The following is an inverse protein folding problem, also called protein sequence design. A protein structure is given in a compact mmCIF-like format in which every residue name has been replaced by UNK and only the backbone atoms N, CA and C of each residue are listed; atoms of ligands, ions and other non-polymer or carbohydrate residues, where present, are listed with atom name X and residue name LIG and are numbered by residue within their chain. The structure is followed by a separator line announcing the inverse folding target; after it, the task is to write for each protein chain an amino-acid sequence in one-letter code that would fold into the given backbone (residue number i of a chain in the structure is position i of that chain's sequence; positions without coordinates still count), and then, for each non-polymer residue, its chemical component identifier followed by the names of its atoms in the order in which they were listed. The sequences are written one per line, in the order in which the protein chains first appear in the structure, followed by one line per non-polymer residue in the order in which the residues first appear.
data_IF_132140274901
#
_entry.id   IF_132140274901
#
_cell.length_a   1.000
_cell.length_b   1.000
_cell.length_c   1.000
_cell.angle_alpha   90.00
_cell.angle_beta   90.00
_cell.angle_gamma   90.00
#
_symmetry.space_group_name_H-M   'P 1'
#
loop_
_entity.id
_entity.type
_entity.pdbx_description
1 polymer ?
#
# COMPACT_ATOMS: atom_id res chain seq x y z
N UNK A 1 22.61 -13.58 1.71
CA UNK A 1 23.18 -12.94 2.54
C UNK A 1 23.11 -13.07 4.22
N UNK A 2 23.64 -13.04 5.11
CA UNK A 2 24.13 -12.96 6.01
C UNK A 2 22.76 -12.67 6.91
N UNK A 3 21.91 -13.83 7.63
CA UNK A 3 21.08 -12.59 8.59
C UNK A 3 21.29 -11.40 9.18
N UNK A 4 22.15 -11.11 9.43
CA UNK A 4 22.61 -9.59 10.33
C UNK A 4 23.01 -8.27 9.27
N UNK A 5 22.71 -8.63 8.15
CA UNK A 5 22.92 -7.02 6.97
C UNK A 5 21.93 -6.07 7.14
N UNK A 6 22.33 -5.03 7.26
CA UNK A 6 21.66 -3.82 8.08
C UNK A 6 21.07 -3.48 6.73
N UNK A 7 19.74 -2.50 6.43
CA UNK A 7 18.99 -2.24 5.30
C UNK A 7 20.45 -1.58 4.55
N UNK A 8 20.97 -0.77 4.99
CA UNK A 8 22.20 0.61 4.38
C UNK A 8 23.37 -0.32 3.43
N UNK A 9 24.14 -1.95 4.18
CA UNK A 9 24.35 -2.92 3.57
C UNK A 9 23.83 -3.66 2.41
N UNK A 10 22.68 -4.11 2.82
CA UNK A 10 21.88 -4.08 1.48
C UNK A 10 21.70 -3.45 0.65
N UNK A 11 21.26 -2.32 0.43
CA UNK A 11 21.38 -1.12 -0.68
C UNK A 11 22.21 -1.38 -1.15
N UNK A 12 23.72 -0.78 -0.42
CA UNK A 12 24.95 -0.95 -1.27
C UNK A 12 25.26 -2.13 -1.72
N UNK A 13 24.67 -3.07 -1.41
CA UNK A 13 24.93 -4.20 -2.39
C UNK A 13 24.41 -4.14 -3.80
N UNK A 14 22.94 -4.22 -3.69
CA UNK A 14 21.94 -3.76 -4.48
C UNK A 14 23.01 -2.72 -5.71
N UNK A 15 23.28 -1.83 -5.44
CA UNK A 15 23.68 -0.91 -5.71
C UNK A 15 24.74 -1.15 -6.60
N UNK A 16 25.85 -1.77 -6.12
CA UNK A 16 27.59 -2.56 -6.80
C UNK A 16 26.76 -3.18 -8.27
N UNK A 17 25.66 -3.80 -8.32
CA UNK A 17 25.03 -4.80 -9.45
C UNK A 17 24.79 -3.38 -11.14
N UNK A 18 25.26 -2.29 -10.11
CA UNK A 18 24.78 -0.96 -11.47
C UNK A 18 25.88 -0.13 -11.35
N UNK A 19 26.74 -0.22 -12.89
CA UNK A 19 27.93 0.49 -12.76
C UNK A 19 27.54 2.30 -13.49
N UNK A 20 26.38 2.46 -12.89
CA UNK A 20 26.37 3.79 -13.22
C UNK A 20 25.58 4.41 -11.58
N UNK A 21 25.77 3.64 -10.94
CA UNK A 21 25.01 3.92 -9.64
C UNK A 21 25.67 4.94 -8.89
N UNK A 22 25.00 6.28 -8.42
CA UNK A 22 25.97 7.34 -8.30
C UNK A 22 26.15 7.70 -6.46
N UNK A 23 25.13 6.66 -5.91
CA UNK A 23 25.10 6.65 -4.40
C UNK A 23 24.05 7.64 -3.84
N UNK A 24 23.60 8.68 -4.75
CA UNK A 24 22.19 9.41 -4.50
C UNK A 24 20.92 8.51 -3.95
N UNK A 25 20.95 7.72 -4.86
CA UNK A 25 19.77 6.62 -4.08
C UNK A 25 19.93 6.06 -2.86
N UNK A 26 21.24 5.40 -2.68
CA UNK A 26 21.12 5.20 -1.40
C UNK A 26 20.89 5.91 -0.31
N UNK A 27 21.70 7.37 -0.68
CA UNK A 27 21.38 8.22 0.67
C UNK A 27 19.76 8.64 0.83
N UNK A 28 19.06 8.79 -0.30
CA UNK A 28 18.27 9.16 -0.04
C UNK A 28 16.96 7.85 0.25
N UNK A 29 17.20 6.90 0.33
CA UNK A 29 16.79 5.52 1.19
C UNK A 29 17.29 5.29 2.58
N UNK A 30 18.51 6.03 2.86
CA UNK A 30 18.77 6.44 4.52
C UNK A 30 18.45 7.66 5.06
N UNK A 31 17.72 8.62 4.08
CA UNK A 31 17.25 9.44 4.64
C UNK A 31 15.27 8.87 4.86
N UNK A 32 14.08 8.11 4.08
CA UNK A 32 13.85 7.45 4.02
C UNK A 32 13.22 6.67 5.36
N UNK A 33 14.47 5.57 5.40
CA UNK A 33 14.58 4.77 6.63
C UNK A 33 14.40 5.73 8.29
N UNK A 34 15.52 6.77 8.03
CA UNK A 34 15.78 7.57 9.22
C UNK A 34 14.34 8.40 9.92
N UNK A 35 13.54 8.64 8.44
CA UNK A 35 11.99 9.44 8.74
C UNK A 35 11.03 8.33 9.56
N UNK A 36 11.19 7.15 9.01
CA UNK A 36 10.68 5.43 9.54
C UNK A 36 10.68 5.12 10.93
N UNK A 37 12.28 5.55 11.67
CA UNK A 37 12.93 5.03 12.55
C UNK A 37 11.96 6.45 13.84
N UNK A 38 12.13 7.55 13.64
CA UNK A 38 11.73 8.38 14.52
C UNK A 38 10.27 8.07 14.37
N UNK A 39 9.45 8.13 13.36
CA UNK A 39 7.66 7.85 13.69
C UNK A 39 7.96 6.58 14.17
N UNK A 40 8.69 5.54 14.41
CA UNK A 40 8.76 4.23 15.09
C UNK A 40 8.89 4.68 16.36
N UNK A 41 9.97 5.29 16.43
CA UNK A 41 9.98 5.77 17.96
C UNK A 41 8.89 6.56 19.09
N UNK A 42 8.33 7.47 18.29
CA UNK A 42 7.35 8.63 18.38
C UNK A 42 6.10 7.48 18.94
N UNK A 43 6.02 7.04 17.62
CA UNK A 43 4.56 5.45 18.00
C UNK A 43 4.98 4.54 18.92
N UNK A 44 5.79 4.50 19.59
CA UNK A 44 6.40 3.30 20.60
C UNK A 44 6.26 3.78 22.15
N UNK A 45 6.19 5.24 22.09
CA UNK A 45 5.93 6.44 23.28
C UNK A 45 4.55 6.54 23.28
N UNK A 46 3.48 6.50 22.33
CA UNK A 46 1.55 6.69 22.73
C UNK A 46 1.91 7.71 23.12
N UNK A 47 1.03 7.63 24.17
CA UNK A 47 0.28 8.54 24.79
C UNK A 47 1.33 9.22 25.59
N UNK A 48 2.24 8.86 26.33
CA UNK A 48 3.20 9.05 26.93
C UNK A 48 4.24 10.58 25.99
N UNK A 49 3.96 10.80 24.56
CA UNK A 49 4.61 11.60 23.87
C UNK A 49 3.05 12.80 23.34
N UNK A 50 2.25 12.48 24.03
CA UNK A 50 0.86 13.47 23.92
C UNK A 50 0.81 13.53 22.04
N UNK A 51 0.84 12.38 21.67
CA UNK A 51 0.28 12.61 20.12
C UNK A 51 -1.05 11.83 19.76
N UNK A 52 -1.99 11.42 21.22
CA UNK A 52 -2.90 11.15 20.81
C UNK A 52 -4.45 11.83 20.37
N UNK A 53 -5.41 12.02 19.76
CA UNK A 53 -6.57 12.48 19.63
C UNK A 53 -6.02 13.48 18.04
N UNK A 54 -7.14 14.07 18.10
CA UNK A 54 -7.42 14.67 16.62
C UNK A 54 -7.03 15.63 16.63
N UNK A 55 -6.32 16.14 15.66
CA UNK A 55 -5.62 17.61 15.52
C UNK A 55 -6.79 19.25 15.21
N UNK A 56 -6.55 20.28 15.53
CA UNK A 56 -7.43 20.95 15.08
C UNK A 56 -8.41 21.08 13.72
N UNK A 57 -7.85 19.92 12.64
CA UNK A 57 -8.79 20.43 11.71
C UNK A 57 -8.72 19.22 10.94
N UNK A 58 -9.24 19.39 9.28
CA UNK A 58 -9.15 18.39 8.26
C UNK A 58 -8.18 18.11 7.41
N UNK A 59 -7.87 17.28 7.03
CA UNK A 59 -6.98 17.56 5.81
C UNK A 59 -7.59 18.22 4.62
N UNK A 60 -6.57 18.39 3.56
CA UNK A 60 -7.31 18.66 2.47
C UNK A 60 -8.10 17.87 1.59
N UNK A 61 -8.44 17.02 1.94
CA UNK A 61 -9.17 15.73 1.49
C UNK A 61 -10.35 16.00 2.37
N UNK A 62 -11.04 16.34 3.32
CA UNK A 62 -11.91 16.49 4.00
C UNK A 62 -11.97 15.46 4.89
N UNK A 63 -10.71 14.26 5.32
CA UNK A 63 -10.78 13.91 6.75
C UNK A 63 -10.58 14.36 7.68
N UNK A 64 -10.67 13.56 8.93
CA UNK A 64 -10.57 14.34 10.32
C UNK A 64 -8.86 13.73 10.87
N UNK A 65 -8.35 14.70 10.58
CA UNK A 65 -6.77 14.77 11.09
C UNK A 65 -6.27 14.29 12.08
N UNK A 66 -5.20 13.29 12.42
CA UNK A 66 -4.70 13.00 14.06
C UNK A 66 -3.78 13.98 14.03
N UNK A 67 -3.19 14.46 15.12
CA UNK A 67 -2.11 14.89 15.82
C UNK A 67 -1.14 13.87 14.89
N UNK A 68 -0.85 13.26 15.10
CA UNK A 68 0.42 12.53 14.52
C UNK A 68 -0.11 11.96 12.77
N UNK A 69 -0.86 12.26 12.56
CA UNK A 69 -0.69 12.42 10.79
C UNK A 69 0.69 13.89 9.92
N UNK A 70 -0.29 15.32 11.51
CA UNK A 70 0.59 16.53 10.74
C UNK A 70 2.16 16.04 11.25
N UNK A 71 2.64 14.99 12.55
CA UNK A 71 3.65 15.10 12.97
C UNK A 71 4.67 13.96 12.01
N UNK A 72 3.93 13.03 11.76
CA UNK A 72 4.86 12.10 10.82
C UNK A 72 4.62 12.71 9.26
N UNK A 73 3.90 13.30 8.18
CA UNK A 73 4.07 14.50 7.38
C UNK A 73 5.65 15.19 7.22
N UNK A 74 5.42 15.92 8.91
CA UNK A 74 6.94 16.89 9.66
C UNK A 74 7.87 15.89 9.21
N UNK A 75 7.99 14.88 10.44
CA UNK A 75 9.19 14.10 10.44
C UNK A 75 9.63 13.70 8.32
N UNK A 76 8.73 13.23 7.60
CA UNK A 76 8.47 12.72 6.12
C UNK A 76 9.64 14.10 5.66
N UNK A 77 8.58 15.09 5.44
CA UNK A 77 9.26 16.39 5.35
C UNK A 77 10.48 16.75 5.37
N UNK A 78 10.57 17.07 6.61
CA UNK A 78 11.92 17.57 7.25
C UNK A 78 13.51 16.52 7.02
N UNK A 79 12.67 15.16 7.19
CA UNK A 79 13.85 14.66 6.90
C UNK A 79 14.77 14.45 5.65
N UNK A 80 13.63 14.73 4.59
CA UNK A 80 14.12 14.18 3.30
C UNK A 80 14.61 15.63 1.99
N UNK A 81 14.47 16.56 2.44
CA UNK A 81 14.46 17.92 1.90
C UNK A 81 16.26 18.69 1.98
N UNK A 82 16.94 17.70 2.46
CA UNK A 82 18.20 18.40 2.78
C UNK A 82 19.17 18.00 2.48
N UNK A 83 19.01 16.14 2.13
CA UNK A 83 20.24 15.96 1.35
C UNK A 83 20.61 15.77 0.11
N UNK A 84 19.64 16.42 -0.69
CA UNK A 84 20.39 16.88 -1.99
C UNK A 84 19.56 16.15 -3.55
N UNK A 85 18.81 14.90 -2.65
CA UNK A 85 18.61 14.01 -3.39
C UNK A 85 16.69 13.86 -4.35
N UNK A 86 16.67 14.98 -3.95
CA UNK A 86 14.67 15.20 -4.11
C UNK A 86 14.90 16.33 -5.02
N UNK A 87 14.03 16.12 -6.16
CA UNK A 87 13.64 17.37 -6.63
C UNK A 87 12.22 17.95 -6.27
N UNK A 88 11.31 17.01 -5.75
CA UNK A 88 10.14 17.24 -4.84
C UNK A 88 9.57 16.39 -4.43
N UNK A 89 8.37 16.60 -3.20
CA UNK A 89 7.66 15.64 -2.94
C UNK A 89 6.21 15.51 -2.57
N UNK A 90 5.71 14.69 -2.87
CA UNK A 90 3.79 14.38 -2.44
C UNK A 90 3.64 13.67 -1.49
N UNK A 91 3.11 14.09 -0.91
CA UNK A 91 1.94 13.81 0.38
C UNK A 91 0.97 13.73 0.38
N UNK A 92 0.31 12.98 1.10
CA UNK A 92 -1.49 12.33 0.97
C UNK A 92 -2.23 13.76 1.75
N UNK A 93 -1.00 14.25 2.83
CA UNK A 93 -1.75 15.23 3.53
C UNK A 93 -1.23 17.05 3.28
N UNK A 94 -0.84 16.78 1.78
CA UNK A 94 -0.53 18.18 1.44
C UNK A 94 -1.32 18.24 0.21
N UNK A 95 -2.19 19.67 -0.15
CA UNK A 95 -2.68 19.46 -1.30
C UNK A 95 -1.67 19.94 -2.48
N UNK A 96 -0.85 20.51 -2.65
CA UNK A 96 0.13 20.18 -3.57
C UNK A 96 1.55 19.97 -3.50
N UNK A 97 2.11 20.22 -4.22
CA UNK A 97 3.64 19.08 -4.46
C UNK A 97 4.54 20.28 -3.35
N UNK A 98 5.35 19.36 -2.37
CA UNK A 98 6.09 20.39 -1.57
C UNK A 98 7.26 20.23 -2.30
N UNK A 99 8.07 21.85 -2.74
CA UNK A 99 8.91 21.76 -3.51
C UNK A 99 9.84 22.29 -2.08
N UNK A 100 11.15 21.95 -2.95
CA UNK A 100 12.57 21.13 -1.88
C UNK A 100 12.69 23.13 -1.73
N UNK A 101 13.18 23.56 0.01
CA UNK A 101 13.54 24.94 0.12
C UNK A 101 14.62 24.94 -0.50
N UNK A 102 14.53 26.51 -1.30
CA UNK A 102 15.58 26.88 -2.13
C UNK A 102 17.14 26.91 -1.50
N UNK A 103 17.21 27.34 -0.08
CA UNK A 103 18.66 26.92 0.92
C UNK A 103 19.38 25.21 0.44
N UNK A 104 18.30 24.12 0.07
CA UNK A 104 18.78 22.79 -0.26
C UNK A 104 18.83 22.49 -1.87
N UNK A 105 20.18 21.99 -1.80
CA UNK A 105 20.12 21.18 -3.20
C UNK A 105 19.18 20.17 -4.22
N UNK A 106 18.76 20.31 -5.15
CA UNK A 106 17.67 19.38 -5.51
C UNK A 106 18.54 18.62 -6.27
N UNK A 107 17.81 16.93 -6.09
CA UNK A 107 18.51 15.91 -6.75
C UNK A 107 17.21 15.35 -7.90
N UNK A 108 17.35 14.36 -8.40
CA UNK A 108 17.10 13.64 -9.47
C UNK A 108 15.37 12.87 -9.58
N UNK A 109 15.37 12.79 -8.10
CA UNK A 109 14.11 11.93 -7.47
C UNK A 109 13.28 12.71 -6.91
N UNK A 110 11.76 11.67 -6.98
CA UNK A 110 10.08 12.42 -6.92
C UNK A 110 9.90 11.20 -5.73
N UNK A 111 9.52 11.97 -4.04
CA UNK A 111 9.31 11.03 -3.35
C UNK A 111 7.68 11.02 -3.45
N UNK A 112 6.61 10.20 -3.53
CA UNK A 112 5.33 9.82 -3.15
C UNK A 112 5.22 9.36 -1.81
N UNK A 113 4.26 9.91 -0.35
CA UNK A 113 4.64 9.23 0.44
C UNK A 113 2.74 9.07 0.84
N UNK A 114 2.34 8.18 1.66
CA UNK A 114 1.33 8.49 2.73
C UNK A 114 2.36 8.59 3.86
N UNK A 115 2.18 9.38 5.11
CA UNK A 115 3.07 9.75 6.28
C UNK A 115 2.33 8.32 7.10
N UNK A 116 1.59 7.95 7.15
CA UNK A 116 0.64 7.59 8.62
C UNK A 116 -0.66 6.56 7.97
N UNK A 117 -0.29 5.86 6.99
CA UNK A 117 -1.64 5.00 6.50
C UNK A 117 -2.39 3.91 7.85
N UNK A 118 -3.52 4.15 8.12
CA UNK A 118 -4.14 3.77 9.09
C UNK A 118 -4.29 4.53 10.57
N UNK A 119 -4.07 5.55 10.17
CA UNK A 119 -4.35 6.69 11.19
C UNK A 119 -5.64 6.42 12.59
N UNK A 120 -6.24 6.26 11.66
CA UNK A 120 -8.11 6.08 12.69
C UNK A 120 -7.71 4.57 13.68
N UNK A 121 -6.93 4.01 13.57
CA UNK A 121 -6.56 3.15 14.40
C UNK A 121 -5.54 3.26 15.73
N UNK A 122 -4.91 4.83 15.73
CA UNK A 122 -3.52 4.96 16.48
C UNK A 122 -4.39 4.82 17.70
N UNK A 123 -5.49 5.38 18.34
CA UNK A 123 -5.96 5.96 19.35
C UNK A 123 -6.56 4.23 20.14
N UNK A 124 -6.62 3.39 19.24
CA UNK A 124 -6.95 1.82 19.40
C UNK A 124 -5.85 0.83 19.41
N UNK A 125 -4.52 1.42 19.18
CA UNK A 125 -3.36 0.95 19.80
C UNK A 125 -2.79 -0.68 18.25
N UNK A 126 -3.81 -0.51 17.65
CA UNK A 126 -3.51 -0.80 16.64
C UNK A 126 -2.37 -0.48 15.35
N UNK A 127 -1.84 -1.51 14.60
CA UNK A 127 -0.61 -1.74 14.06
C UNK A 127 -0.87 -0.49 12.74
N UNK A 128 -0.06 0.40 12.38
CA UNK A 128 -0.67 1.35 11.53
C UNK A 128 1.01 1.55 10.78
N UNK A 129 1.09 2.27 9.77
CA UNK A 129 2.41 2.42 8.62
C UNK A 129 2.57 3.60 7.69
N UNK A 130 3.86 4.19 7.31
CA UNK A 130 3.96 4.81 6.30
C UNK A 130 4.22 4.43 5.02
N UNK A 131 3.52 4.52 4.07
CA UNK A 131 3.65 4.14 2.85
C UNK A 131 4.87 5.24 1.84
N UNK A 132 5.71 4.75 0.52
CA UNK A 132 6.52 5.48 0.18
C UNK A 132 6.43 4.96 -1.14
N UNK A 133 6.77 5.70 -2.17
CA UNK A 133 7.62 5.47 -4.08
C UNK A 133 8.00 6.63 -4.01
N UNK A 134 8.89 5.95 -4.81
CA UNK A 134 10.60 6.66 -5.65
C UNK A 134 9.90 6.93 -7.02
N UNK A 135 10.17 7.86 -7.68
CA UNK A 135 9.90 7.79 -8.93
C UNK A 135 10.96 9.11 -9.49
N UNK A 136 11.94 9.00 -11.06
CA UNK A 136 12.56 9.62 -10.97
C UNK A 136 11.83 11.12 -11.83
N UNK A 137 12.36 12.14 -11.50
CA UNK A 137 12.00 13.53 -12.04
C UNK A 137 13.07 13.24 -13.71
N UNK A 138 12.16 14.23 -14.39
CA UNK A 138 12.49 14.08 -15.85
C UNK A 138 13.42 15.10 -15.85
N UNK A 139 14.57 14.95 -16.95
CA UNK A 139 15.62 15.56 -17.19
C UNK A 139 15.39 17.05 -17.43
N UNK A 140 16.13 18.20 -17.09
CA UNK A 140 15.51 19.27 -17.46
C UNK A 140 14.74 20.39 -16.75
N UNK A 141 14.11 19.34 -15.69
CA UNK A 141 12.89 20.01 -14.93
C UNK A 141 13.22 20.54 -13.79
N UNK A 142 13.30 22.10 -14.08
CA UNK A 142 14.36 22.31 -12.57
C UNK A 142 13.19 23.04 -11.15
N UNK A 143 11.51 22.88 -11.69
CA UNK A 143 10.71 23.33 -10.40
C UNK A 143 9.30 21.85 -10.35
N UNK A 144 9.30 20.84 -10.37
CA UNK A 144 9.15 19.86 -10.65
C UNK A 144 7.13 20.42 -9.86
N UNK A 145 6.24 19.91 -11.00
CA UNK A 145 4.82 20.08 -10.51
C UNK A 145 4.15 18.86 -10.37
N UNK A 146 2.60 18.63 -10.03
CA UNK A 146 2.02 17.75 -10.20
C UNK A 146 1.83 16.80 -11.07
N UNK A 147 2.13 17.00 -12.76
CA UNK A 147 2.49 16.52 -13.63
C UNK A 147 3.66 15.61 -13.67
N UNK A 148 4.73 15.97 -12.75
CA UNK A 148 5.53 14.97 -12.65
C UNK A 148 5.55 13.65 -11.91
N UNK A 149 5.30 13.83 -11.06
CA UNK A 149 4.30 12.58 -10.28
C UNK A 149 3.37 11.51 -10.65
N UNK A 150 2.55 12.18 -12.33
CA UNK A 150 1.87 11.42 -12.66
C UNK A 150 2.56 10.37 -13.47
N UNK A 151 2.99 9.11 -13.25
CA UNK A 151 3.58 8.60 -13.90
C UNK A 151 3.00 7.12 -13.24
N UNK A 152 2.51 6.31 -14.49
CA UNK A 152 2.58 4.86 -14.52
C UNK A 152 3.42 4.41 -13.21
N UNK A 153 2.11 2.83 -12.04
CA UNK A 153 3.09 2.81 -11.21
C UNK A 153 4.85 1.62 -11.59
N UNK A 154 4.33 1.15 -12.94
CA UNK A 154 5.16 0.78 -13.60
C UNK A 154 6.77 1.45 -13.67
N UNK A 155 6.73 2.47 -13.42
CA UNK A 155 7.52 3.65 -13.84
C UNK A 155 8.31 3.72 -12.45
N UNK A 156 7.96 3.16 -11.18
CA UNK A 156 8.83 3.70 -10.03
C UNK A 156 10.25 2.93 -9.57
N UNK A 157 10.84 3.46 -9.18
CA UNK A 157 12.38 3.09 -9.34
C UNK A 157 12.48 2.43 -7.67
N UNK A 158 11.64 2.67 -6.41
CA UNK A 158 11.62 1.88 -5.17
C UNK A 158 10.14 2.21 -4.60
N UNK A 159 9.88 0.91 -4.31
CA UNK A 159 8.39 1.41 -3.32
C UNK A 159 8.73 0.09 -1.77
N UNK A 160 8.12 1.10 -1.17
CA UNK A 160 8.46 0.31 0.04
C UNK A 160 7.14 0.75 1.14
N UNK A 161 6.74 0.08 2.46
CA UNK A 161 6.33 0.63 3.73
C UNK A 161 7.47 0.18 4.76
N UNK A 162 7.02 1.27 5.98
CA UNK A 162 7.34 0.97 7.11
C UNK A 162 6.18 0.76 8.09
N UNK A 163 5.94 -0.86 8.92
CA UNK A 163 4.94 -1.10 9.44
C UNK A 163 5.27 -0.54 10.69
N UNK A 164 4.20 -0.06 11.65
CA UNK A 164 4.49 0.26 12.99
C UNK A 164 3.80 -0.73 13.93
N UNK A 165 3.73 -1.96 14.48
CA UNK A 165 3.46 -2.94 15.19
C UNK A 165 4.50 -3.09 16.19
N UNK A 166 3.87 -4.79 16.74
CA UNK A 166 4.83 -5.22 17.88
C UNK A 166 6.24 -5.19 17.80
N UNK A 167 6.48 -5.36 16.41
CA UNK A 167 7.82 -4.41 15.80
C UNK A 167 7.68 -3.65 14.93
N UNK A 168 9.00 -2.75 14.86
CA UNK A 168 8.71 -1.62 13.09
C UNK A 168 9.24 -2.76 12.66
N UNK A 169 9.06 -2.63 11.38
CA UNK A 169 9.57 -3.26 10.07
C UNK A 169 9.41 -2.21 8.92
N UNK A 170 10.43 -2.70 8.09
CA UNK A 170 10.75 -1.89 6.70
C UNK A 170 10.31 -2.43 5.86
N UNK A 171 10.02 -2.94 4.85
CA UNK A 171 9.91 -3.96 3.79
C UNK A 171 9.23 -2.87 2.26
N UNK A 172 10.62 -3.38 1.20
CA UNK A 172 10.88 -2.80 0.18
C UNK A 172 10.96 -3.49 -0.85
N UNK A 173 11.39 -2.98 -2.09
CA UNK A 173 11.64 -3.43 -3.22
C UNK A 173 12.35 -2.51 -4.53
N UNK A 174 13.17 -2.89 -4.60
CA UNK A 174 13.89 -2.18 -6.19
C UNK A 174 13.74 -2.78 -7.35
N UNK A 175 12.55 -3.21 -7.70
CA UNK A 175 12.30 -4.18 -9.02
C UNK A 175 13.38 -5.46 -8.97
N UNK A 176 13.59 -6.07 -8.01
CA UNK A 176 14.28 -7.26 -7.88
C UNK A 176 14.02 -8.43 -6.82
N UNK A 177 12.86 -8.50 -6.30
CA UNK A 177 12.53 -9.08 -5.37
C UNK A 177 12.02 -7.86 -4.35
N UNK A 178 11.10 -8.85 -2.93
CA UNK A 178 10.75 -7.86 -2.15
C UNK A 178 11.18 -8.40 -0.63
N UNK A 179 11.83 -7.16 0.44
CA UNK A 179 13.18 -7.75 1.51
C UNK A 179 12.25 -7.01 2.57
N UNK A 180 12.00 -7.47 3.53
CA UNK A 180 11.77 -7.13 4.82
C UNK A 180 12.67 -7.10 6.00
N UNK A 181 12.71 -5.75 6.72
CA UNK A 181 14.05 -5.62 7.84
C UNK A 181 13.10 -5.20 8.38
N UNK A 182 13.27 -5.65 10.24
CA UNK A 182 13.06 -5.53 11.41
C UNK A 182 13.78 -4.41 12.18
N UNK A 183 13.46 -3.35 12.69
CA UNK A 183 14.37 -2.62 13.65
C UNK A 183 15.00 -2.87 14.93
N UNK A 184 16.06 -3.62 15.32
CA UNK A 184 16.72 -3.47 15.54
C UNK A 184 16.96 -2.51 16.69
N UNK A 185 15.56 -2.08 18.00
CA UNK A 185 16.00 -0.72 18.85
C UNK A 185 17.28 -0.37 19.35
N UNK A 186 17.69 -1.49 20.40
CA UNK A 186 18.86 -1.26 20.78
C UNK A 186 19.75 -0.39 19.79
N UNK A 187 20.35 -1.27 18.81
CA UNK A 187 21.72 -0.10 17.63
C UNK A 187 20.98 0.29 17.10
N UNK A 188 19.48 1.38 16.91
CA UNK A 188 18.61 1.65 15.82
C UNK A 188 18.81 1.60 13.95
N UNK A 189 19.05 0.06 14.21
CA UNK A 189 19.10 -0.05 12.42
C UNK A 189 18.26 -1.14 11.99
N UNK A 190 17.99 -1.49 10.82
CA UNK A 190 16.99 -2.14 10.06
C UNK A 190 17.84 -2.81 9.65
N UNK A 191 17.59 -4.35 9.99
CA UNK A 191 18.30 -5.97 9.85
C UNK A 191 17.29 -6.31 8.92
N UNK A 192 17.52 -7.21 8.26
CA UNK A 192 17.64 -7.92 7.29
C UNK A 192 16.94 -9.21 8.02
N UNK A 193 15.44 -9.29 7.88
CA UNK A 193 14.99 -10.34 8.45
C UNK A 193 14.30 -11.34 7.83
N UNK A 194 13.60 -11.08 6.50
CA UNK A 194 12.47 -11.50 5.43
C UNK A 194 13.45 -11.55 4.70
N UNK A 195 14.23 -12.12 3.53
CA UNK A 195 15.12 -11.89 2.49
C UNK A 195 14.00 -12.26 1.44
N UNK A 196 13.64 -11.70 0.10
CA UNK A 196 12.93 -12.37 -0.99
C UNK A 196 11.34 -13.23 -0.55
N UNK A 197 10.99 -12.17 0.23
CA UNK A 197 9.13 -12.74 0.11
C UNK A 197 8.61 -12.54 -1.06
N UNK A 198 7.84 -13.80 -0.63
CA UNK A 198 6.72 -14.69 -1.93
C UNK A 198 4.97 -14.76 -1.32
N UNK A 199 4.51 -14.56 -2.01
CA UNK A 199 3.10 -14.68 -1.74
C UNK A 199 2.92 -15.94 -2.58
N UNK A 200 2.09 -16.59 -2.16
CA UNK A 200 1.92 -18.19 -2.09
C UNK A 200 0.68 -17.79 -2.71
N UNK A 201 0.50 -18.62 -4.03
CA UNK A 201 -0.22 -17.81 -5.31
C UNK A 201 -1.98 -18.15 -5.17
N UNK A 202 -2.91 -19.26 -4.20
CA UNK A 202 -3.62 -19.50 -3.58
C UNK A 202 -3.52 -19.18 -2.11
N UNK A 203 -4.58 -18.41 -1.39
CA UNK A 203 -5.01 -18.53 -0.18
C UNK A 203 -6.06 -18.88 -0.13
N UNK A 204 -6.51 -19.39 1.57
CA UNK A 204 -8.17 -19.07 1.92
C UNK A 204 -8.53 -18.29 3.11
N UNK A 205 -7.35 -16.54 2.55
CA UNK A 205 -7.79 -15.76 3.19
C UNK A 205 -8.26 -14.81 2.32
N UNK A 206 -9.16 -13.51 3.29
CA UNK A 206 -9.52 -12.32 2.35
C UNK A 206 -9.99 -11.76 3.23
N UNK A 207 -9.69 -10.24 3.22
CA UNK A 207 -10.31 -8.99 4.07
C UNK A 207 -11.00 -8.17 2.88
N UNK A 208 -12.15 -7.37 3.52
CA UNK A 208 -13.02 -6.68 2.75
C UNK A 208 -13.97 -6.08 4.02
N UNK A 209 -14.30 -4.92 3.85
CA UNK A 209 -15.14 -4.26 4.62
C UNK A 209 -16.71 -4.62 4.50
N UNK A 210 -16.96 -5.85 5.28
CA UNK A 210 -18.24 -6.46 5.25
C UNK A 210 -19.66 -5.47 5.25
N UNK A 211 -19.23 -4.49 5.85
CA UNK A 211 -20.41 -3.54 6.15
C UNK A 211 -21.04 -3.02 5.00
N UNK A 212 -20.27 -2.60 4.29
CA UNK A 212 -20.44 -2.43 2.74
C UNK A 212 -21.02 -2.99 1.54
N UNK A 213 -21.64 -4.58 2.07
CA UNK A 213 -22.04 -5.53 1.03
C UNK A 213 -23.32 -4.80 0.40
N UNK A 214 -24.01 -4.38 0.91
CA UNK A 214 -25.36 -4.09 0.26
C UNK A 214 -24.74 -2.71 -0.97
N UNK A 215 -23.22 -2.34 -1.15
CA UNK A 215 -22.86 -1.22 -1.91
C UNK A 215 -21.86 -1.82 -2.84
N UNK A 216 -21.80 -2.91 -3.11
CA UNK A 216 -21.22 -3.53 -4.03
C UNK A 216 -21.23 -4.13 -5.41
N UNK A 217 -20.36 -4.24 -6.23
CA UNK A 217 -20.61 -4.57 -7.43
C UNK A 217 -21.31 -6.28 -7.44
N UNK A 218 -21.97 -6.62 -8.07
CA UNK A 218 -21.88 -7.80 -8.45
C UNK A 218 -21.34 -9.16 -8.32
N UNK A 219 -19.97 -8.78 -9.08
CA UNK A 219 -18.73 -9.39 -9.21
C UNK A 219 -18.20 -9.85 -7.71
N UNK A 220 -18.23 -8.55 -7.05
CA UNK A 220 -17.76 -8.67 -5.59
C UNK A 220 -18.12 -9.56 -4.62
N UNK A 221 -19.64 -9.52 -4.71
CA UNK A 221 -20.83 -9.88 -3.97
C UNK A 221 -21.04 -11.29 -4.64
N UNK A 222 -20.48 -11.79 -5.82
CA UNK A 222 -20.11 -13.25 -6.31
C UNK A 222 -19.30 -14.19 -5.80
N UNK A 223 -18.29 -12.93 -5.67
CA UNK A 223 -16.71 -13.55 -5.08
C UNK A 223 -16.78 -13.67 -3.46
N UNK A 224 -17.27 -12.83 -3.16
CA UNK A 224 -17.59 -13.25 -1.11
C UNK A 224 -18.67 -14.23 -1.01
N UNK A 225 -19.65 -14.10 -1.76
CA UNK A 225 -20.29 -15.28 -1.51
C UNK A 225 -20.27 -16.81 -1.94
N UNK A 226 -19.17 -16.83 -2.57
CA UNK A 226 -18.05 -18.26 -3.00
C UNK A 226 -17.33 -18.24 -1.70
N UNK A 227 -16.93 -17.54 -1.02
CA UNK A 227 -15.62 -17.48 -0.30
C UNK A 227 -16.20 -17.98 0.82
N UNK A 228 -17.75 -17.43 1.54
CA UNK A 228 -18.91 -17.91 2.42
C UNK A 228 -19.50 -19.19 2.55
N UNK A 229 -19.71 -19.42 1.04
CA UNK A 229 -19.99 -20.86 1.14
C UNK A 229 -19.10 -22.41 1.37
N UNK A 230 -18.26 -21.96 1.54
CA UNK A 230 -17.05 -23.04 2.01
C UNK A 230 -17.08 -23.86 1.24
N UNK A 231 -16.42 -25.46 2.03
CA UNK A 231 -16.59 -26.95 1.32
C UNK A 231 -17.76 -27.14 0.56
N UNK A 232 -19.01 -26.64 0.68
CA UNK A 232 -20.17 -26.98 -0.04
C UNK A 232 -20.38 -26.01 -1.28
N UNK A 233 -19.97 -25.28 -1.06
CA UNK A 233 -19.64 -24.14 -2.01
C UNK A 233 -18.62 -24.74 -3.20
N UNK A 234 -18.77 -23.59 -4.29
CA UNK A 234 -17.95 -23.63 -5.32
C UNK A 234 -16.41 -23.52 -5.46
N UNK A 235 -15.90 -23.62 -3.92
CA UNK A 235 -14.37 -23.17 -3.88
C UNK A 235 -14.10 -23.91 -3.44
N UNK A 236 -15.14 -25.09 -2.68
CA UNK A 236 -14.61 -26.37 -1.95
C UNK A 236 -14.09 -26.63 -1.20
N UNK A 237 -13.64 -25.48 -0.53
CA UNK A 237 -12.62 -24.92 0.88
C UNK A 237 -13.16 -23.54 1.51
N UNK A 238 -13.10 -24.03 2.91
CA UNK A 238 -13.10 -22.58 3.74
C UNK A 238 -12.38 -21.51 3.62
N UNK A 239 -12.67 -20.43 4.12
CA UNK A 239 -12.01 -19.39 4.10
C UNK A 239 -12.62 -18.46 4.96
N UNK A 240 -11.05 -17.86 5.81
CA UNK A 240 -11.11 -16.77 7.04
C UNK A 240 -11.37 -15.33 5.88
N UNK A 241 -11.60 -14.86 7.42
CA UNK A 241 -12.35 -13.25 6.81
C UNK A 241 -11.14 -12.64 8.08
N UNK A 242 -10.17 -11.91 7.46
CA UNK A 242 -9.19 -10.84 8.19
C UNK A 242 -9.16 -9.65 7.76
N UNK A 243 -9.99 -8.18 8.60
CA UNK A 243 -10.39 -7.30 8.44
C UNK A 243 -9.51 -6.55 9.66
N UNK A 244 -8.06 -5.62 9.73
CA UNK A 244 -7.57 -4.89 10.25
C UNK A 244 -7.80 -3.43 10.27
N UNK A 245 -8.53 -2.97 8.92
CA UNK A 245 -8.39 -1.67 8.43
C UNK A 245 -7.75 -0.53 8.51
N UNK A 246 -6.47 -1.36 8.32
CA UNK A 246 -5.17 -0.75 8.18
C UNK A 246 -4.40 -1.19 6.58
N UNK A 247 -4.37 -0.42 5.46
CA UNK A 247 -3.92 -1.31 4.42
C UNK A 247 -2.55 -1.82 4.31
N UNK A 248 -1.40 -1.32 4.95
CA UNK A 248 -0.35 -1.59 5.36
C UNK A 248 -0.34 -2.63 6.08
N UNK A 249 -1.12 -2.83 7.42
CA UNK A 249 -1.26 -4.40 7.83
C UNK A 249 -2.16 -5.20 7.40
N UNK A 250 -2.45 -5.28 6.52
CA UNK A 250 -3.34 -5.95 5.45
C UNK A 250 -2.40 -6.67 4.57
N UNK A 251 -1.84 -5.80 3.60
CA UNK A 251 -0.71 -5.69 2.77
C UNK A 251 0.71 -6.74 3.48
N UNK A 252 0.69 -6.41 4.35
CA UNK A 252 1.85 -6.79 5.16
C UNK A 252 1.94 -8.56 5.20
N UNK A 253 0.33 -8.64 5.90
CA UNK A 253 -0.22 -10.06 6.23
C UNK A 253 0.01 -10.49 4.96
N UNK A 254 -0.38 -10.37 4.15
CA UNK A 254 -0.54 -10.68 2.69
C UNK A 254 0.80 -11.08 2.28
N UNK A 255 1.63 -10.22 2.29
CA UNK A 255 3.49 -10.57 2.26
C UNK A 255 3.82 -12.11 2.95
N UNK A 256 3.41 -12.29 4.33
CA UNK A 256 3.78 -13.01 5.25
C UNK A 256 3.22 -14.62 4.71
N UNK A 257 1.74 -14.54 4.63
CA UNK A 257 1.12 -15.66 4.16
C UNK A 257 0.37 -15.84 3.35
N UNK A 258 0.11 -14.98 2.36
CA UNK A 258 -0.77 -14.83 1.54
C UNK A 258 -2.23 -14.53 1.44
N UNK A 259 -3.21 -14.24 0.97
CA UNK A 259 -4.42 -13.46 1.24
C UNK A 259 -4.94 -12.57 0.19
N UNK A 260 -5.86 -12.50 0.20
CA UNK A 260 -6.72 -10.97 -0.47
C UNK A 260 -7.28 -10.00 0.15
N UNK A 261 -6.96 -8.71 -0.39
CA UNK A 261 -7.01 -7.76 0.11
C UNK A 261 -8.15 -6.94 -0.71
N UNK A 262 -9.38 -6.28 -0.46
CA UNK A 262 -10.62 -6.02 -1.48
C UNK A 262 -10.80 -4.08 -0.69
N UNK A 263 -10.59 -3.38 -1.52
CA UNK A 263 -11.21 -2.12 -1.55
C UNK A 263 -11.84 -1.35 -2.66
N UNK A 264 -13.07 -2.32 -3.07
CA UNK A 264 -13.58 -1.83 -4.54
C UNK A 264 -14.49 -1.16 -4.72
N UNK A 265 -15.09 -0.78 -5.79
CA UNK A 265 -15.28 0.08 -6.00
C UNK A 265 -16.88 0.20 -5.42
N UNK A 266 -17.70 0.97 -4.74
CA UNK A 266 -19.16 0.65 -4.24
C UNK A 266 -20.27 1.56 -4.38
N UNK A 267 -21.06 1.33 -4.17
CA UNK A 267 -22.28 2.51 -4.78
C UNK A 267 -22.85 3.57 -3.57
N UNK A 268 -22.05 3.23 -2.60
CA UNK A 268 -22.13 4.46 -1.57
C UNK A 268 -21.81 5.72 -1.85
N UNK A 269 -20.89 5.85 -2.52
CA UNK A 269 -19.98 7.08 -3.03
C UNK A 269 -20.20 7.63 -4.39
N UNK A 270 -20.66 7.28 -5.05
CA UNK A 270 -20.54 7.05 -6.59
C UNK A 270 -19.67 7.84 -7.62
N UNK A 271 -19.50 9.39 -6.71
CA UNK A 271 -18.43 10.13 -7.47
C UNK A 271 -17.17 9.76 -6.72
N UNK A 272 -16.40 8.82 -6.39
CA UNK A 272 -15.57 8.65 -5.96
C UNK A 272 -15.54 7.23 -6.62
N UNK A 273 -14.09 6.82 -7.66
CA UNK A 273 -13.55 5.70 -7.69
C UNK A 273 -13.24 5.09 -7.22
N UNK A 274 -12.55 5.15 -6.23
CA UNK A 274 -12.79 3.92 -5.59
C UNK A 274 -12.08 4.83 -3.81
N UNK A 275 -11.23 4.13 -2.65
CA UNK A 275 -11.37 4.75 -1.51
C UNK A 275 -9.45 4.69 -0.83
N UNK A 276 -8.63 4.40 -1.95
CA UNK A 276 -7.43 3.98 -1.71
C UNK A 276 -6.83 5.10 -3.06
N UNK A 277 -5.57 5.77 -2.51
CA UNK A 277 -5.01 6.92 -3.54
C UNK A 277 -3.95 6.17 -4.14
N UNK A 278 -3.84 6.26 -5.53
CA UNK A 278 -3.08 5.19 -6.62
C UNK A 278 -1.32 5.87 -6.33
N UNK A 279 -1.03 7.09 -5.96
CA UNK A 279 0.29 7.43 -6.56
C UNK A 279 1.37 6.86 -5.19
N UNK A 280 0.62 6.98 -3.68
CA UNK A 280 1.19 6.59 -2.30
C UNK A 280 0.52 5.92 -2.08
N UNK A 281 -0.08 5.14 -2.34
CA UNK A 281 -0.51 3.76 -1.69
C UNK A 281 -0.84 3.01 -2.40
N UNK A 282 -1.74 2.77 -3.27
CA UNK A 282 -2.05 1.41 -4.69
C UNK A 282 -0.87 0.98 -5.49
N UNK A 283 -0.30 2.01 -6.22
CA UNK A 283 0.97 2.15 -6.43
C UNK A 283 2.23 1.29 -5.74
N UNK A 284 2.51 1.75 -4.83
CA UNK A 284 4.15 1.22 -4.13
C UNK A 284 3.32 -0.04 -3.73
N UNK A 285 2.18 -0.62 -3.24
CA UNK A 285 1.96 -1.67 -2.38
C UNK A 285 1.69 -2.97 -3.40
N UNK A 286 1.13 -2.60 -4.87
CA UNK A 286 0.72 -3.34 -5.94
C UNK A 286 1.98 -3.73 -6.58
N UNK A 287 2.97 -2.71 -6.56
CA UNK A 287 4.14 -3.22 -6.47
C UNK A 287 5.34 -4.00 -6.25
N UNK A 288 5.44 -4.26 -4.56
CA UNK A 288 5.62 -4.87 -3.76
C UNK A 288 4.90 -6.25 -3.89
N UNK A 289 3.48 -6.14 -3.62
CA UNK A 289 2.87 -7.21 -4.68
C UNK A 289 2.91 -8.27 -5.19
N UNK A 290 3.29 -7.58 -6.19
CA UNK A 290 3.65 -8.29 -7.78
C UNK A 290 4.86 -8.56 -7.80
N UNK A 291 5.94 -7.73 -7.04
CA UNK A 291 7.56 -8.57 -7.26
C UNK A 291 7.68 -9.84 -6.67
N UNK A 292 6.23 -10.05 -5.27
CA UNK A 292 6.54 -10.72 -4.55
C UNK A 292 5.73 -12.14 -4.61
N UNK A 293 4.94 -11.98 -6.47
CA UNK A 293 5.09 -13.07 -6.81
C UNK A 293 3.27 -13.22 -7.32
N UNK A 294 2.63 -12.14 -6.09
CA UNK A 294 0.85 -11.99 -5.98
C UNK A 294 0.47 -11.13 -7.29
N UNK A 295 -0.84 -10.35 -7.00
CA UNK A 295 -0.90 -9.87 -8.20
C UNK A 295 -1.71 -8.75 -7.72
N UNK A 296 -1.96 -7.19 -8.66
CA UNK A 296 -2.76 -6.20 -8.21
C UNK A 296 -3.48 -5.89 -9.23
N UNK A 297 -5.11 -5.35 -8.96
CA UNK A 297 -6.01 -5.33 -9.85
C UNK A 297 -6.70 -3.71 -9.46
N UNK A 298 -7.42 -3.11 -10.21
CA UNK A 298 -8.60 -2.06 -9.96
C UNK A 298 -9.78 -2.81 -9.91
N UNK A 299 -9.81 -4.89 -10.15
CA UNK A 299 -10.78 -5.55 -11.04
C UNK A 299 -11.01 -5.29 -12.00
N UNK A 300 -10.61 -4.39 -12.95
CA UNK A 300 -10.87 -4.26 -14.28
C UNK A 300 -9.43 -4.70 -15.06
N UNK A 301 -8.78 -3.54 -14.23
CA UNK A 301 -6.93 -3.15 -14.83
C UNK A 301 -5.93 -3.89 -13.98
N UNK A 302 -4.80 -4.15 -14.50
CA UNK A 302 -3.91 -3.88 -14.25
C UNK A 302 -3.59 -2.48 -13.20
N UNK A 303 -3.27 -2.42 -11.74
CA UNK A 303 -2.88 -1.77 -10.97
C UNK A 303 -2.25 -0.76 -11.56
N UNK A 304 -0.60 -1.46 -11.34
CA UNK A 304 0.73 -1.14 -12.39
C UNK A 304 0.27 0.23 -13.75
N UNK A 305 -0.69 -0.36 -14.67
CA UNK A 305 -0.75 -0.06 -15.85
C UNK A 305 -1.21 1.42 -15.67
N UNK A 306 -2.55 2.04 -14.13
CA UNK A 306 -3.59 2.93 -14.14
C UNK A 306 -2.71 4.34 -14.59
N UNK A 307 -3.00 4.61 -15.47
CA UNK A 307 -2.07 6.35 -16.10
C UNK A 307 -2.62 7.07 -14.83
N UNK A 308 -2.29 7.99 -14.14
CA UNK A 308 -2.71 8.96 -12.90
C UNK A 308 -2.84 9.95 -13.68
N UNK A 309 -4.47 10.17 -13.36
CA UNK A 309 -4.75 11.94 -13.82
C UNK A 309 -4.86 13.08 -12.55
N UNK A 310 -4.39 12.45 -11.21
CA UNK A 310 -3.92 13.42 -10.36
C UNK A 310 -2.99 13.15 -9.12
N UNK A 311 -2.87 14.05 -8.32
CA UNK A 311 -2.12 13.75 -6.83
C UNK A 311 -2.99 12.69 -6.04
N UNK A 312 -4.08 13.31 -5.92
CA UNK A 312 -4.92 12.03 -5.21
C UNK A 312 -6.15 11.62 -5.60
N UNK A 313 -5.83 10.89 -6.82
CA UNK A 313 -7.01 9.98 -7.64
C UNK A 313 -6.77 9.06 -6.83
N UNK A 314 -8.03 8.50 -6.56
CA UNK A 314 -8.90 7.16 -6.06
C UNK A 314 -8.95 6.60 -7.06
N UNK A 315 -8.83 5.04 -6.24
CA UNK A 315 -9.28 3.84 -6.97
C UNK A 315 -9.33 2.67 -6.44
N UNK A 316 -10.25 1.82 -6.95
CA UNK A 316 -10.85 0.50 -5.92
C UNK A 316 -9.25 -0.39 -6.40
N UNK A 317 -9.23 -1.30 -5.16
CA UNK A 317 -7.72 -1.82 -5.10
C UNK A 317 -8.59 -3.65 -4.59
N UNK A 318 -7.55 -4.01 -5.41
CA UNK A 318 -8.13 -5.80 -5.65
C UNK A 318 -6.64 -6.23 -5.72
N UNK A 319 -5.39 -6.94 -4.60
CA UNK A 319 -4.39 -7.13 -4.22
C UNK A 319 -4.13 -8.85 -3.41
N UNK A 320 -3.26 -9.24 -3.86
CA UNK A 320 -2.75 -10.38 -3.06
C UNK A 320 -2.37 -11.77 -3.86
N UNK A 321 -2.69 -12.61 -3.36
CA UNK A 321 -2.36 -14.05 -3.80
C UNK A 321 -2.98 -14.34 -5.52
N UNK A 322 -2.17 -14.31 -6.59
CA UNK A 322 -2.51 -14.28 -7.44
C UNK A 322 -3.93 -14.72 -8.16
N UNK A 323 -4.00 -16.01 -7.94
CA UNK A 323 -5.28 -16.70 -8.31
C UNK A 323 -6.84 -15.95 -7.97
N UNK A 324 -6.46 -15.57 -6.58
CA UNK A 324 -7.94 -15.17 -6.40
C UNK A 324 -8.37 -13.62 -6.75
N UNK A 325 -6.97 -12.67 -7.19
CA UNK A 325 -7.27 -11.44 -8.02
C UNK A 325 -7.34 -11.56 -9.19
N UNK A 326 -6.69 -12.95 -9.78
CA UNK A 326 -7.11 -13.07 -11.47
C UNK A 326 -8.94 -13.21 -11.61
N UNK A 327 -9.19 -14.33 -10.55
CA UNK A 327 -10.50 -14.77 -10.22
C UNK A 327 -11.82 -13.62 -10.40
N UNK A 328 -11.33 -12.44 -9.59
CA UNK A 328 -12.20 -11.18 -9.28
C UNK A 328 -11.80 -10.25 -10.53
N UNK A 329 -11.14 -10.34 -11.04
CA UNK A 329 -10.83 -9.41 -12.59
C UNK A 329 -11.76 -10.46 -13.37
N UNK A 330 -11.46 -11.76 -13.71
CA UNK A 330 -13.15 -12.64 -14.47
C UNK A 330 -13.86 -12.50 -13.81
N UNK A 331 -14.92 -12.18 -12.51
CA UNK A 331 -16.08 -12.09 -12.52
C UNK A 331 -16.56 -10.76 -12.67
N UNK A 332 -15.38 -9.79 -12.83
CA UNK A 332 -15.72 -8.22 -13.29
C UNK A 332 -16.00 -8.41 -14.96
N UNK A 333 -15.05 -9.31 -15.54
CA UNK A 333 -15.12 -8.92 -16.94
C UNK A 333 -16.68 -9.67 -17.60
N UNK A 334 -17.09 -11.15 -16.80
CA UNK A 334 -17.97 -11.78 -17.02
C UNK A 334 -19.51 -10.57 -16.99
N UNK A 335 -19.26 -9.80 -15.68
CA UNK A 335 -20.35 -9.08 -15.93
C UNK A 335 -20.61 -7.98 -16.84
N UNK A 336 -19.14 -7.71 -17.50
CA UNK A 336 -19.05 -6.52 -17.61
C UNK A 336 -19.65 -7.03 -19.76
N UNK A 337 -19.32 -8.06 -19.55
CA UNK A 337 -20.03 -9.19 -20.77
C UNK A 337 -21.74 -9.43 -20.42
N UNK A 338 -22.05 -9.45 -19.78
CA UNK A 338 -23.62 -9.55 -19.26
C UNK A 338 -23.75 -11.20 -19.36
N UNK A 339 -22.23 -11.91 -19.39
CA UNK A 339 -22.18 -13.46 -18.98
C UNK A 339 -22.23 -13.70 -17.52
N UNK A 340 -22.41 -13.14 -16.85
CA UNK A 340 -22.33 -13.10 -15.28
C UNK A 340 -22.80 -14.42 -14.80
N UNK A 341 -22.27 -15.64 -14.19
CA UNK A 341 -23.30 -16.03 -13.35
C UNK A 341 -23.43 -16.23 -11.80
N UNK A 342 -24.02 -16.05 -11.32
CA UNK A 342 -24.00 -15.90 -9.97
C UNK A 342 -24.07 -17.33 -9.36
N UNK A 343 -23.27 -17.60 -8.26
CA UNK A 343 -23.31 -18.66 -7.89
C UNK A 343 -24.52 -18.66 -7.07
N UNK A 344 -25.38 -19.88 -7.50
CA UNK A 344 -26.71 -20.09 -7.08
C UNK A 344 -26.47 -21.68 -5.97
N UNK A 345 -26.59 -21.35 -4.74
CA UNK A 345 -26.65 -22.22 -3.73
C UNK A 345 -27.73 -23.85 -4.11
N UNK A 346 -26.95 -24.65 -4.47
CA UNK A 346 -27.85 -26.07 -4.91
C UNK A 346 -29.20 -26.40 -3.64
N UNK A 347 -28.88 -26.01 -2.76
CA UNK A 347 -29.79 -25.96 -1.30
C UNK A 347 -31.07 -25.25 -1.62
N UNK A 348 -30.80 -23.91 -2.25
CA UNK A 348 -32.50 -23.05 -2.82
C UNK A 348 -32.91 -23.63 -4.24
N UNK A 349 -32.24 -24.44 -4.70
CA UNK A 349 -32.94 -24.24 -6.03
C UNK A 349 -33.60 -25.76 -5.68
N UNK A 350 -33.07 -26.68 -4.88
CA UNK A 350 -34.11 -27.97 -4.44
C UNK A 350 -35.07 -27.86 -3.77
N UNK A 351 -35.22 -26.83 -2.87
CA UNK A 351 -36.22 -26.69 -1.72
C UNK A 351 -37.50 -25.44 -2.15
N UNK A 352 -38.07 -25.52 -3.01
CA UNK A 352 -39.02 -25.05 -4.08
C UNK A 352 -40.02 -26.33 -3.74
N UNK A 353 -40.62 -26.00 -2.62
CA UNK A 353 -42.34 -26.80 -1.90
C UNK A 353 -43.26 -26.50 -3.25
N UNK A 354 -42.73 -25.68 -4.13
CA UNK A 354 -43.80 -25.48 -5.57
C UNK A 354 -42.94 -25.74 -6.63
N UNK A 355 -42.85 -27.18 -7.01
CA UNK A 355 -42.14 -26.71 -8.34
C UNK A 355 -43.84 -27.14 -8.96
N UNK A 356 -44.01 -26.53 -10.16
CA UNK A 356 -45.11 -26.76 -10.92
C UNK A 356 -44.21 -27.83 -12.19
#
# INVERSE_FOLDING_TARGET
MPLESTLTEFIIGEQRKFSRATGGFTALLNDIQLACKRIACLLGRGALAGVHGAAAGENVQGERQMKLDVMANDIFLRTNEWGGHLAAMASEELEAVYQIPAQHPRGRYLLAFDPLDGSSNIDVNVAVGSIFSVLRCAEGVSVPTAQDFLQPGAQQVCAGYAIYGPTAMLVLTLGHGVHGFTLDREIGEFILTHPDLRIPGETSEFAINASNERFWEPPVRRYISECLAGRSGPRGKDFNMRWIASFVAEVHRILMRGGLFMYPKDSKDPAKAGRLRLLYEANPMAWLVEQAGGAASTGRARMLDVAPEGLHQRVPVVLGSREEVERIARYHAEHDQGADQPYTSPLFNKRSLFVQ
#
